data_IF_108143954797
#
_entry.id   IF_108143954797
#
_cell.length_a   1.000
_cell.length_b   1.000
_cell.length_c   1.000
_cell.angle_alpha   90.00
_cell.angle_beta   90.00
_cell.angle_gamma   90.00
#
_symmetry.space_group_name_H-M   'P 1'
#
loop_
_entity.id
_entity.type
_entity.pdbx_description
1 polymer ?
#
# COMPACT_ATOMS: atom_id res chain seq x y z
N UNK A 1 17.01 -8.39 19.82
CA UNK A 1 15.68 -7.88 20.21
C UNK A 1 15.46 -6.32 18.77
N UNK A 2 14.39 -6.74 17.92
CA UNK A 2 13.89 -5.38 17.22
C UNK A 2 12.41 -5.78 16.96
N UNK A 3 12.46 -4.77 18.14
CA UNK A 3 10.67 -4.86 18.08
C UNK A 3 10.07 -3.81 16.96
N UNK A 4 9.95 -4.02 15.87
CA UNK A 4 9.54 -3.29 14.58
C UNK A 4 7.86 -3.52 14.61
N UNK A 5 7.04 -2.38 15.56
CA UNK A 5 5.93 -2.57 15.88
C UNK A 5 4.46 -1.80 14.93
N UNK A 6 4.61 -2.62 14.34
CA UNK A 6 3.74 -2.73 12.82
C UNK A 6 2.88 -3.44 13.34
N UNK A 7 1.63 -3.37 13.40
CA UNK A 7 0.75 -4.46 13.40
C UNK A 7 -0.24 -4.41 12.13
N UNK A 8 -0.30 -5.69 11.18
CA UNK A 8 -0.93 -5.75 10.38
C UNK A 8 -2.28 -5.28 10.40
N UNK A 9 -2.82 -4.35 9.50
CA UNK A 9 -4.28 -4.07 9.72
C UNK A 9 -4.85 -5.48 8.91
N UNK A 10 -5.23 -6.51 10.05
CA UNK A 10 -6.08 -7.31 9.69
C UNK A 10 -7.86 -7.18 9.37
N UNK A 11 -8.06 -5.96 9.69
CA UNK A 11 -9.64 -6.26 9.22
C UNK A 11 -9.93 -4.34 8.43
N UNK A 12 -10.00 -4.83 7.35
CA UNK A 12 -9.78 -4.12 6.33
C UNK A 12 -10.95 -3.83 5.44
N UNK A 13 -11.94 -2.99 5.97
CA UNK A 13 -13.47 -2.99 5.27
C UNK A 13 -13.67 -2.46 3.97
N UNK A 14 -12.40 -2.52 3.01
CA UNK A 14 -12.75 -1.72 1.40
C UNK A 14 -11.82 -2.96 0.67
N UNK A 15 -12.62 -3.05 -0.34
CA UNK A 15 -12.20 -4.24 -1.36
C UNK A 15 -10.82 -3.78 -1.85
N UNK A 16 -9.84 -4.66 -1.95
CA UNK A 16 -8.82 -4.98 -2.55
C UNK A 16 -8.78 -5.12 -4.07
N UNK A 17 -9.33 -3.89 -4.61
CA UNK A 17 -9.49 -4.13 -6.32
C UNK A 17 -9.08 -2.43 -6.39
N UNK A 18 -8.58 -2.64 -7.77
CA UNK A 18 -8.09 -1.55 -8.38
C UNK A 18 -9.01 -0.30 -8.95
N UNK A 19 -8.96 0.97 -8.58
CA UNK A 19 -10.13 1.55 -8.33
C UNK A 19 -10.73 1.72 -7.21
N UNK A 20 -10.32 0.72 -6.56
CA UNK A 20 -10.89 0.94 -4.83
C UNK A 20 -11.15 2.11 -4.05
N UNK A 21 -11.27 3.33 -3.77
CA UNK A 21 -11.25 4.52 -2.69
C UNK A 21 -10.49 3.90 -1.42
N UNK A 22 -9.51 4.46 -0.86
CA UNK A 22 -9.22 3.68 0.83
C UNK A 22 -9.40 5.07 1.08
N UNK A 23 -9.85 4.48 2.68
CA UNK A 23 -10.08 5.33 3.68
C UNK A 23 -9.27 6.41 3.78
N UNK A 24 -9.20 7.67 4.43
CA UNK A 24 -8.49 8.65 4.35
C UNK A 24 -7.45 8.68 6.29
N UNK A 25 -8.35 7.42 7.14
CA UNK A 25 -8.08 7.27 7.86
C UNK A 25 -6.94 5.87 8.00
N UNK A 26 -6.65 5.30 6.50
CA UNK A 26 -5.43 4.43 6.48
C UNK A 26 -3.98 4.74 6.14
N UNK A 27 -3.09 4.99 7.48
CA UNK A 27 -1.65 5.74 7.07
C UNK A 27 -0.96 4.67 5.96
N UNK A 28 -0.86 5.90 4.78
CA UNK A 28 0.18 5.63 3.48
C UNK A 28 1.52 5.60 3.68
N UNK A 29 2.45 4.69 3.47
CA UNK A 29 3.73 4.52 3.71
C UNK A 29 4.37 4.76 2.20
N UNK A 30 4.91 5.11 2.19
CA UNK A 30 6.61 5.65 0.65
C UNK A 30 6.84 4.29 0.24
N UNK A 31 7.20 4.06 -1.00
CA UNK A 31 7.26 2.40 -1.22
C UNK A 31 9.15 2.66 -1.04
N UNK A 32 9.29 1.12 -0.87
CA UNK A 32 10.45 1.16 -0.71
C UNK A 32 11.99 0.90 -1.89
N UNK A 33 12.72 1.65 -1.61
CA UNK A 33 13.81 2.15 -2.66
C UNK A 33 13.65 0.69 -3.22
N UNK A 34 13.93 -0.25 -3.35
CA UNK A 34 14.36 -1.69 -3.28
C UNK A 34 12.72 -2.00 -4.47
N UNK A 35 11.65 -1.44 -4.82
CA UNK A 35 10.63 -1.63 -5.73
C UNK A 35 10.79 -0.52 -6.34
N UNK A 36 11.28 0.66 -6.05
CA UNK A 36 10.92 2.06 -7.10
C UNK A 36 12.51 1.61 -8.00
N UNK A 37 13.47 1.06 -7.54
CA UNK A 37 14.62 0.71 -8.28
C UNK A 37 14.44 -0.53 -9.15
N UNK A 38 13.27 -1.70 -8.85
CA UNK A 38 12.41 -2.23 -9.66
C UNK A 38 12.16 -2.24 -10.80
N UNK A 39 10.94 -1.37 -10.63
CA UNK A 39 9.68 -0.34 -11.23
C UNK A 39 9.86 1.06 -10.66
N UNK A 40 10.77 2.08 -11.78
CA UNK A 40 10.44 3.41 -11.36
C UNK A 40 9.45 4.18 -11.66
N UNK A 41 8.12 3.12 -12.38
CA UNK A 41 6.94 3.74 -12.85
C UNK A 41 5.99 4.08 -11.36
N UNK A 42 6.68 3.55 -9.78
CA UNK A 42 5.95 3.87 -8.98
C UNK A 42 5.99 4.63 -8.26
N UNK A 43 7.02 5.90 -8.55
CA UNK A 43 7.25 6.79 -8.31
C UNK A 43 6.33 7.48 -7.88
N UNK A 44 5.93 8.19 -6.71
CA UNK A 44 5.25 9.19 -6.07
C UNK A 44 3.98 8.61 -6.12
N UNK A 45 3.43 7.15 -5.60
CA UNK A 45 2.47 6.51 -5.41
C UNK A 45 2.96 6.05 -3.91
N UNK A 46 1.95 5.70 -2.98
CA UNK A 46 2.23 5.12 -1.85
C UNK A 46 1.89 3.86 -1.87
N UNK A 47 2.06 2.72 -0.77
CA UNK A 47 1.77 1.70 -0.35
C UNK A 47 1.19 1.48 0.84
N UNK A 48 0.30 0.34 1.06
CA UNK A 48 -0.15 0.02 2.76
C UNK A 48 0.15 -1.78 2.21
N UNK A 49 0.47 -2.40 3.37
CA UNK A 49 0.47 -3.74 3.08
C UNK A 49 -0.56 -4.58 4.08
N UNK A 50 -1.35 -5.21 3.17
CA UNK A 50 -2.48 -5.95 3.82
C UNK A 50 -2.86 -7.66 3.39
N UNK A 51 -2.43 -7.60 4.68
CA UNK A 51 -2.14 -9.41 5.23
C UNK A 51 -0.80 -9.42 4.47
N UNK A 52 -0.50 -10.39 2.99
CA UNK A 52 1.06 -10.29 2.48
C UNK A 52 0.91 -9.44 1.37
N UNK A 53 0.11 -8.88 0.98
CA UNK A 53 -0.32 -8.40 -0.52
C UNK A 53 0.16 -6.92 -0.02
N UNK A 54 0.62 -6.21 -1.59
CA UNK A 54 1.48 -5.09 -1.27
C UNK A 54 0.50 -4.47 -2.47
N UNK A 55 0.09 -3.21 -1.92
CA UNK A 55 -1.71 -2.25 -2.18
C UNK A 55 -1.08 -1.16 -2.85
N UNK A 56 -0.44 -0.94 -3.69
CA UNK A 56 -0.07 0.82 -4.59
C UNK A 56 -0.94 1.62 -4.50
N UNK A 57 -1.69 2.37 -4.12
CA UNK A 57 -2.16 3.54 -3.79
C UNK A 57 -1.77 5.36 -5.04
N UNK A 58 -2.73 5.95 -5.01
CA UNK A 58 -2.25 7.03 -5.65
C UNK A 58 -2.75 7.98 -4.28
N UNK A 59 -1.54 8.94 -3.67
CA UNK A 59 -1.51 9.47 -2.01
C UNK A 59 -2.73 10.88 -2.82
N UNK A 60 -2.91 11.24 -4.08
CA UNK A 60 -3.70 12.48 -4.28
C UNK A 60 -5.32 12.50 -4.19
N UNK A 61 -5.37 10.73 -4.94
CA UNK A 61 -7.30 10.12 -5.48
C UNK A 61 -7.33 9.54 -3.90
N UNK A 62 -6.28 8.90 -3.18
CA UNK A 62 -6.48 8.11 -2.50
C UNK A 62 -7.45 6.76 -3.18
N UNK A 63 -7.17 6.18 -4.12
CA UNK A 63 -7.48 5.23 -5.16
C UNK A 63 -6.70 4.25 -5.28
N UNK A 64 -7.21 2.38 -5.31
CA UNK A 64 -5.99 1.53 -5.37
C UNK A 64 -6.04 1.73 -7.01
N UNK A 65 -4.06 1.86 -7.12
CA UNK A 65 -3.42 1.74 -8.55
C UNK A 65 -3.23 0.49 -8.78
N UNK A 66 -3.03 -0.31 -8.51
CA UNK A 66 -2.41 -1.71 -8.23
C UNK A 66 -2.35 -2.68 -7.01
N UNK A 67 -2.52 -4.11 -7.73
CA UNK A 67 -2.61 -5.27 -6.09
C UNK A 67 -1.63 -5.95 -6.53
N UNK A 68 -0.58 -6.31 -5.80
CA UNK A 68 0.66 -7.06 -6.02
C UNK A 68 0.69 -8.14 -4.90
N UNK A 69 -0.02 -8.94 -5.34
CA UNK A 69 -0.32 -10.57 -4.49
C UNK A 69 1.05 -11.09 -3.81
N UNK A 70 1.22 -11.84 -2.89
CA UNK A 70 2.39 -12.57 -2.41
C UNK A 70 2.79 -13.91 -3.06
#
# INVERSE_FOLDING_TARGET
>A
MVRSGVRPVTNVNFALSVGTAVPRSVTLHALPPAILTLVPAYRGFSYVLVGDDIVIIDPDTYEIVDVIPA
#
